data_IF_787199152399
#
_entry.id   IF_787199152399
#
_cell.length_a   1.000
_cell.length_b   1.000
_cell.length_c   1.000
_cell.angle_alpha   90.00
_cell.angle_beta   90.00
_cell.angle_gamma   90.00
#
_symmetry.space_group_name_H-M   'P 1'
#
loop_
_entity.id
_entity.type
_entity.pdbx_description
1 polymer ?
#
# COMPACT_ATOMS: atom_id res chain seq x y z
N UNK A 1 -14.28 10.38 -12.85
CA UNK A 1 -15.87 9.96 -12.88
C UNK A 1 -16.46 9.28 -13.85
N UNK A 2 -17.54 8.54 -14.05
CA UNK A 2 -18.37 7.94 -14.66
C UNK A 2 -19.97 8.83 -14.54
N UNK A 3 -21.07 8.76 -15.62
CA UNK A 3 -21.67 9.35 -15.66
C UNK A 3 -22.81 8.19 -16.89
N UNK A 4 -24.05 8.41 -16.78
CA UNK A 4 -25.04 7.15 -17.56
C UNK A 4 -26.14 7.48 -17.07
N UNK A 5 -27.21 7.52 -18.12
CA UNK A 5 -28.23 7.90 -18.46
C UNK A 5 -28.88 7.38 -20.32
N UNK A 6 -29.85 8.37 -20.56
CA UNK A 6 -30.20 7.65 -22.27
C UNK A 6 -28.65 8.36 -22.66
N UNK A 7 -28.50 7.37 -24.44
CA UNK A 7 -27.70 7.15 -24.68
C UNK A 7 -27.38 8.46 -25.58
N UNK A 8 -27.90 8.43 -26.07
CA UNK A 8 -28.30 10.16 -26.52
C UNK A 8 -27.46 11.34 -25.74
N UNK A 9 -27.65 11.29 -25.05
CA UNK A 9 -27.27 12.29 -24.08
C UNK A 9 -25.83 12.26 -24.00
N UNK A 10 -25.60 10.45 -22.89
CA UNK A 10 -24.13 10.50 -22.89
C UNK A 10 -23.13 10.51 -24.05
N UNK A 11 -23.93 10.17 -24.94
CA UNK A 11 -22.90 10.77 -26.50
C UNK A 11 -22.65 11.99 -26.76
N UNK A 12 -23.98 13.07 -26.45
CA UNK A 12 -23.84 14.25 -26.74
C UNK A 12 -22.60 15.13 -25.47
N UNK A 13 -22.87 14.59 -24.21
CA UNK A 13 -21.75 14.62 -23.26
C UNK A 13 -20.21 14.30 -23.73
N UNK A 14 -19.96 13.04 -24.32
CA UNK A 14 -19.17 12.51 -24.68
C UNK A 14 -18.24 13.68 -26.01
N UNK A 15 -18.96 13.97 -26.65
CA UNK A 15 -18.62 15.24 -27.48
C UNK A 15 -18.04 16.52 -27.28
N UNK A 16 -19.04 16.79 -26.56
CA UNK A 16 -18.83 18.06 -25.85
C UNK A 16 -16.99 18.01 -24.37
N UNK A 17 -17.19 16.57 -24.37
CA UNK A 17 -15.86 17.08 -23.32
C UNK A 17 -14.77 16.82 -24.37
N UNK A 18 -14.74 16.21 -25.93
CA UNK A 18 -13.82 15.99 -26.43
C UNK A 18 -13.54 17.08 -26.94
N UNK A 19 -14.12 18.40 -27.67
CA UNK A 19 -14.56 20.05 -27.91
C UNK A 19 -13.23 20.52 -26.80
N UNK A 20 -13.02 19.92 -25.49
CA UNK A 20 -12.59 20.69 -24.33
C UNK A 20 -11.06 19.69 -24.38
N UNK A 21 -10.76 18.85 -25.36
CA UNK A 21 -9.59 17.74 -24.97
C UNK A 21 -9.55 17.47 -23.59
N UNK A 22 -10.66 16.71 -23.21
CA UNK A 22 -11.44 15.96 -21.96
C UNK A 22 -11.30 14.81 -22.37
N UNK A 23 -10.61 13.57 -22.06
CA UNK A 23 -10.93 11.98 -22.13
C UNK A 23 -12.19 11.93 -21.76
N UNK A 24 -13.27 11.55 -22.74
CA UNK A 24 -14.09 10.54 -22.95
C UNK A 24 -14.47 9.76 -23.44
N UNK A 25 -15.08 8.18 -22.69
CA UNK A 25 -15.14 6.88 -23.40
C UNK A 25 -16.55 6.58 -23.07
N UNK A 26 -17.12 5.93 -24.08
CA UNK A 26 -18.26 5.16 -23.64
C UNK A 26 -18.32 3.99 -23.15
N UNK A 27 -18.35 3.05 -22.06
CA UNK A 27 -18.44 2.48 -21.30
C UNK A 27 -19.46 1.07 -22.10
N UNK A 28 -18.72 0.19 -22.64
CA UNK A 28 -19.69 -1.46 -22.56
C UNK A 28 -20.35 -1.83 -21.99
N UNK A 29 -21.59 -1.42 -21.42
CA UNK A 29 -22.91 -2.08 -21.06
C UNK A 29 -24.52 -1.94 -21.46
N UNK A 30 -24.81 -3.10 -21.47
CA UNK A 30 -26.35 -3.01 -21.46
C UNK A 30 -27.00 -2.44 -20.99
N UNK A 31 -27.14 -1.98 -19.48
CA UNK A 31 -27.82 -1.52 -18.29
C UNK A 31 -27.35 -0.11 -17.90
N UNK A 32 -28.14 0.73 -17.33
CA UNK A 32 -27.25 2.14 -17.11
C UNK A 32 -27.86 2.18 -15.79
N UNK A 33 -27.15 1.07 -14.86
CA UNK A 33 -27.10 1.14 -13.34
C UNK A 33 -26.73 2.19 -13.26
N UNK A 34 -26.97 3.04 -11.62
CA UNK A 34 -26.59 3.83 -10.58
C UNK A 34 -27.51 5.17 -10.80
N UNK A 35 -28.82 4.81 -11.75
CA UNK A 35 -29.86 5.75 -12.48
C UNK A 35 -30.69 5.47 -12.16
N UNK A 36 -32.05 6.98 -12.54
CA UNK A 36 -33.48 6.50 -12.31
C UNK A 36 -33.64 5.51 -13.29
N UNK A 37 -32.91 5.24 -14.20
CA UNK A 37 -33.32 3.93 -15.05
C UNK A 37 -33.96 2.85 -14.44
N UNK A 38 -33.24 2.37 -13.05
CA UNK A 38 -33.91 1.65 -12.68
C UNK A 38 -34.83 0.89 -11.10
N UNK A 39 -35.74 2.43 -11.61
CA UNK A 39 -36.92 2.59 -10.62
C UNK A 39 -37.56 1.97 -11.16
N UNK A 40 -38.30 1.64 -12.57
CA UNK A 40 -38.86 0.58 -12.66
C UNK A 40 -39.03 -0.94 -12.51
N UNK A 41 -37.58 -1.19 -11.58
CA UNK A 41 -37.90 -2.57 -10.89
C UNK A 41 -37.33 -3.00 -9.65
N UNK A 42 -37.21 -1.69 -9.08
CA UNK A 42 -36.50 -1.47 -7.58
C UNK A 42 -37.93 -2.61 -6.87
N UNK A 43 -38.54 -1.84 -7.16
CA UNK A 43 -40.15 -3.35 -6.28
C UNK A 43 -39.89 -4.51 -6.18
N UNK A 44 -39.53 -5.02 -7.75
CA UNK A 44 -39.60 -6.45 -7.25
C UNK A 44 -38.19 -7.16 -7.00
N UNK A 45 -36.77 -6.04 -7.08
CA UNK A 45 -35.54 -6.67 -6.59
C UNK A 45 -35.71 -6.30 -5.37
N UNK A 46 -36.42 -5.56 -4.45
CA UNK A 46 -37.05 -5.56 -2.98
C UNK A 46 -37.76 -6.87 -2.63
N UNK A 47 -38.59 -7.29 -3.42
CA UNK A 47 -39.69 -8.59 -2.84
C UNK A 47 -38.83 -9.66 -3.05
N UNK A 48 -37.56 -9.58 -4.46
CA UNK A 48 -37.05 -11.19 -4.08
C UNK A 48 -35.75 -11.21 -2.99
N UNK A 49 -35.67 -9.95 -2.38
CA UNK A 49 -34.71 -9.66 -1.32
C UNK A 49 -35.30 -9.77 0.17
N UNK A 50 -36.51 -9.93 -0.13
CA UNK A 50 -36.98 -9.64 1.36
C UNK A 50 -36.82 -10.73 2.07
N UNK A 51 -36.58 -12.12 2.13
CA UNK A 51 -35.97 -12.99 3.30
C UNK A 51 -34.47 -13.24 3.38
N UNK A 52 -33.68 -12.06 3.09
CA UNK A 52 -32.58 -11.88 3.42
C UNK A 52 -32.08 -11.62 4.98
N UNK A 53 -31.50 -12.27 5.52
CA UNK A 53 -31.38 -12.41 6.57
C UNK A 53 -29.72 -11.47 7.21
N UNK A 54 -29.24 -10.52 6.76
CA UNK A 54 -28.10 -10.02 7.32
C UNK A 54 -27.23 -10.19 8.50
N UNK A 55 -26.06 -10.61 8.65
CA UNK A 55 -25.35 -10.91 9.80
C UNK A 55 -24.70 -9.47 10.07
N UNK A 56 -24.20 -9.02 11.25
CA UNK A 56 -23.16 -8.12 11.54
C UNK A 56 -21.56 -8.57 10.67
N UNK A 57 -20.87 -7.71 10.24
CA UNK A 57 -19.98 -8.28 9.52
C UNK A 57 -18.95 -8.27 10.35
N UNK A 58 -17.90 -9.35 10.45
CA UNK A 58 -16.61 -9.54 11.11
C UNK A 58 -15.52 -9.11 10.79
N UNK A 59 -15.18 -8.61 9.82
CA UNK A 59 -14.55 -7.76 8.89
C UNK A 59 -15.17 -6.21 8.61
N UNK A 60 -14.25 -4.86 8.77
CA UNK A 60 -14.81 -3.67 8.74
C UNK A 60 -15.59 -3.32 7.22
N UNK A 61 -16.44 -3.27 6.90
CA UNK A 61 -16.95 -3.18 5.65
C UNK A 61 -16.88 -1.18 5.34
N UNK A 62 -16.41 -0.66 4.02
CA UNK A 62 -16.40 0.53 3.98
C UNK A 62 -17.80 0.14 2.17
N UNK A 63 -18.42 0.84 3.11
CA UNK A 63 -19.56 0.93 1.77
C UNK A 63 -19.99 1.83 0.59
N UNK A 64 -19.79 1.95 -0.44
CA UNK A 64 -19.80 3.03 -1.08
C UNK A 64 -21.45 3.05 -1.95
N UNK A 65 -22.22 2.87 -1.01
CA UNK A 65 -23.74 3.27 -1.10
C UNK A 65 -24.37 4.52 0.03
N UNK A 66 -24.02 4.21 0.85
CA UNK A 66 -23.99 5.02 2.16
C UNK A 66 -23.05 5.83 2.76
N UNK A 67 -23.43 6.67 4.02
CA UNK A 67 -21.38 7.60 4.84
C UNK A 67 -21.39 6.41 5.77
N UNK A 68 -20.17 6.62 6.24
CA UNK A 68 -19.51 5.55 7.01
C UNK A 68 -20.55 5.35 8.41
N UNK A 69 -21.42 6.30 9.05
CA UNK A 69 -21.93 5.97 10.25
C UNK A 69 -23.42 5.48 9.96
N UNK A 70 -24.03 5.10 8.67
CA UNK A 70 -25.14 4.46 9.18
C UNK A 70 -25.28 2.98 9.40
N UNK A 71 -25.59 2.40 10.14
CA UNK A 71 -26.34 1.34 10.55
C UNK A 71 -26.05 -0.14 10.17
N UNK A 72 -25.20 -0.43 9.58
CA UNK A 72 -25.03 -1.28 7.78
C UNK A 72 -25.59 -2.61 7.99
N UNK A 73 -27.04 -2.42 7.73
CA UNK A 73 -28.16 -3.23 7.77
C UNK A 73 -27.90 -4.14 5.94
N UNK A 74 -27.49 -4.71 5.54
CA UNK A 74 -26.97 -5.32 4.27
C UNK A 74 -27.89 -6.27 3.44
N UNK A 75 -29.78 -5.38 3.87
CA UNK A 75 -30.79 -5.79 3.51
C UNK A 75 -31.51 -5.70 2.25
N UNK A 76 -32.72 -5.87 2.28
CA UNK A 76 -32.85 -5.59 0.89
C UNK A 76 -32.78 -4.48 0.68
N UNK A 77 -33.43 -3.29 1.31
CA UNK A 77 -33.16 -1.54 1.41
C UNK A 77 -31.75 -1.35 0.66
N UNK A 78 -31.14 -1.93 1.25
CA UNK A 78 -29.53 -1.46 1.23
C UNK A 78 -29.09 -2.24 -0.42
N UNK A 79 -29.58 -3.28 -0.56
CA UNK A 79 -29.22 -3.55 -2.61
C UNK A 79 -29.98 -2.43 -3.25
N UNK A 80 -31.44 -2.45 -3.03
CA UNK A 80 -32.04 -1.28 -3.93
C UNK A 80 -31.28 -0.42 -4.23
N UNK A 81 -30.63 0.16 -2.88
CA UNK A 81 -29.90 1.55 -2.82
C UNK A 81 -28.91 1.57 -3.49
N UNK A 82 -28.28 0.25 -3.50
CA UNK A 82 -26.58 -0.27 -4.26
C UNK A 82 -26.73 0.31 -5.68
N UNK A 83 -28.08 -0.28 -6.03
CA UNK A 83 -28.32 -0.51 -7.73
C UNK A 83 -28.85 1.05 -7.82
N UNK A 84 -29.23 1.99 -7.54
CA UNK A 84 -29.96 3.01 -8.08
C UNK A 84 -29.01 3.99 -7.51
N UNK A 85 -28.02 4.12 -6.63
CA UNK A 85 -27.56 5.15 -6.30
C UNK A 85 -26.22 5.16 -6.62
N UNK A 86 -25.79 6.15 -6.88
CA UNK A 86 -24.43 6.67 -7.34
C UNK A 86 -23.18 5.55 -6.57
N UNK A 87 -21.87 4.79 -6.98
CA UNK A 87 -21.14 4.77 -6.40
C UNK A 87 -19.93 5.31 -5.70
N UNK A 88 -19.70 5.83 -4.59
CA UNK A 88 -19.04 6.47 -3.64
C UNK A 88 -17.76 5.89 -3.16
N UNK A 89 -16.81 5.25 -4.66
CA UNK A 89 -15.63 4.28 -4.57
C UNK A 89 -14.83 5.38 -4.11
N UNK A 90 -14.46 6.54 -4.27
CA UNK A 90 -13.36 6.91 -3.99
C UNK A 90 -13.23 7.45 -2.39
N UNK A 91 -14.43 8.08 -1.95
CA UNK A 91 -14.66 8.53 -0.35
C UNK A 91 -14.75 6.52 0.27
N UNK A 92 -14.89 5.74 -0.28
CA UNK A 92 -14.75 4.40 0.47
C UNK A 92 -13.10 3.96 0.46
N UNK A 93 -12.37 4.32 -0.37
CA UNK A 93 -11.12 3.93 -0.60
C UNK A 93 -10.13 5.14 0.46
N UNK A 94 -10.90 6.61 0.52
CA UNK A 94 -9.85 7.22 1.43
C UNK A 94 -10.48 7.21 2.85
N UNK A 95 -11.75 6.79 3.02
CA UNK A 95 -12.07 5.77 4.33
C UNK A 95 -11.15 5.17 4.69
N UNK A 96 -11.04 4.59 4.04
CA UNK A 96 -10.29 2.79 4.24
C UNK A 96 -8.37 3.33 4.70
N UNK A 97 -8.16 4.13 3.72
CA UNK A 97 -6.57 4.95 3.83
C UNK A 97 -6.10 5.52 4.70
N UNK A 98 -7.28 5.76 5.59
CA UNK A 98 -6.73 6.39 7.01
C UNK A 98 -6.36 5.02 7.88
N UNK A 99 -6.67 4.18 7.66
CA UNK A 99 -5.95 2.93 9.09
C UNK A 99 -5.17 2.10 7.57
N UNK A 100 -5.27 1.89 6.82
CA UNK A 100 -5.04 1.22 5.68
C UNK A 100 -3.69 1.10 4.91
N UNK A 101 -2.83 0.47 4.84
CA UNK A 101 -1.55 1.03 3.83
C UNK A 101 -2.01 -0.39 2.53
N UNK A 102 -2.43 -1.63 2.17
CA UNK A 102 -2.06 -2.46 1.21
C UNK A 102 -3.69 -2.38 1.04
N UNK A 103 -3.68 -2.51 -0.52
CA UNK A 103 -5.24 -2.31 -1.31
C UNK A 103 -4.93 -4.11 -2.14
N UNK A 104 -6.12 -5.20 -1.84
CA UNK A 104 -5.99 -5.53 -3.11
C UNK A 104 -7.29 -6.08 -3.48
N UNK A 105 -7.43 -5.75 -4.69
CA UNK A 105 -8.43 -6.18 -5.92
C UNK A 105 -8.31 -7.36 -6.21
N UNK A 106 -9.86 -7.96 -6.08
CA UNK A 106 -9.81 -9.40 -5.95
C UNK A 106 -10.67 -9.67 -7.08
N UNK A 107 -10.12 -9.82 -8.06
CA UNK A 107 -11.12 -9.92 -9.77
C UNK A 107 -10.09 -10.73 -10.75
N UNK A 108 -10.65 -11.15 -11.95
CA UNK A 108 -10.08 -11.60 -13.10
C UNK A 108 -9.12 -11.05 -13.87
N UNK A 109 -9.03 -9.69 -13.66
CA UNK A 109 -8.35 -8.76 -13.83
C UNK A 109 -8.38 -7.36 -13.62
N UNK A 110 -7.31 -6.82 -13.10
CA UNK A 110 -7.42 -5.54 -12.27
C UNK A 110 -7.72 -4.44 -12.96
N UNK A 111 -9.42 -3.58 -12.85
CA UNK A 111 -9.59 -2.38 -13.28
C UNK A 111 -9.61 -0.99 -12.25
N UNK A 112 -9.30 -1.33 -10.77
CA UNK A 112 -9.69 -0.50 -9.75
C UNK A 112 -8.67 0.26 -9.49
N UNK A 113 -7.52 -1.36 -9.50
CA UNK A 113 -5.82 -0.88 -8.80
C UNK A 113 -5.54 1.08 -8.80
N UNK A 114 -5.60 1.41 -9.97
CA UNK A 114 -5.35 2.73 -10.45
C UNK A 114 -6.06 3.56 -9.97
N UNK A 115 -7.41 3.42 -10.03
CA UNK A 115 -8.44 4.35 -8.89
C UNK A 115 -8.28 4.22 -7.73
N UNK A 116 -7.80 3.29 -6.86
CA UNK A 116 -7.31 3.22 -5.58
C UNK A 116 -5.82 4.14 -5.36
N UNK A 117 -4.99 3.69 -6.20
CA UNK A 117 -3.46 4.35 -6.19
C UNK A 117 -3.94 6.29 -6.29
N UNK A 118 -4.47 6.35 -7.46
CA UNK A 118 -5.08 7.71 -7.65
C UNK A 118 -5.80 8.75 -6.34
N UNK A 119 -6.85 7.76 -5.53
CA UNK A 119 -7.16 7.92 -4.49
C UNK A 119 -6.62 8.37 -2.91
N UNK A 120 -5.61 7.53 -3.30
CA UNK A 120 -4.89 8.08 -1.75
C UNK A 120 -4.17 8.53 -2.26
N UNK A 121 -3.36 8.86 -3.12
CA UNK A 121 -2.35 10.02 -3.66
C UNK A 121 -3.47 11.59 -3.88
N UNK A 122 -4.64 11.52 -3.74
CA UNK A 122 -5.15 12.34 -3.63
C UNK A 122 -5.45 13.22 -2.27
N UNK A 123 -5.64 12.05 -1.47
CA UNK A 123 -5.79 12.07 -0.44
C UNK A 123 -4.69 12.58 1.00
N UNK A 124 -3.46 12.28 0.07
CA UNK A 124 -2.06 12.46 0.90
C UNK A 124 -1.92 11.16 2.00
N UNK A 125 -2.59 10.03 1.94
CA UNK A 125 -2.77 9.01 2.88
C UNK A 125 -1.56 8.11 2.98
N UNK A 126 -0.68 8.49 2.46
CA UNK A 126 0.95 8.12 3.16
C UNK A 126 1.51 6.75 2.16
N UNK A 127 2.40 6.01 2.37
CA UNK A 127 3.07 5.32 1.54
C UNK A 127 2.29 3.94 1.80
N UNK A 128 1.25 3.89 0.24
CA UNK A 128 0.56 2.75 0.14
C UNK A 128 0.60 1.92 -0.90
N UNK A 129 0.09 0.88 -1.00
CA UNK A 129 0.22 -0.24 -2.56
C UNK A 129 -1.05 -0.72 -2.95
N UNK A 130 -1.28 -0.73 -3.84
CA UNK A 130 -2.48 -0.91 -4.43
C UNK A 130 -2.32 -2.56 -5.65
N UNK A 131 -2.62 -3.72 -5.84
CA UNK A 131 -2.38 -4.55 -6.24
C UNK A 131 -3.72 -5.91 -6.84
N UNK A 132 -3.59 -6.15 -8.05
CA UNK A 132 -4.96 -7.01 -8.41
C UNK A 132 -4.27 -8.41 -8.11
N UNK A 133 -5.59 -9.52 -8.05
CA UNK A 133 -5.13 -10.96 -7.79
C UNK A 133 -4.57 -11.65 -9.04
N UNK A 134 -5.34 -11.31 -10.06
CA UNK A 134 -5.17 -12.06 -11.01
C UNK A 134 -4.77 -11.31 -12.51
N UNK A 135 -4.64 -11.61 -13.80
CA UNK A 135 -4.10 -10.65 -15.25
C UNK A 135 -4.62 -11.40 -15.96
N UNK A 136 -5.64 -10.97 -17.14
CA UNK A 136 -5.68 -11.87 -18.53
C UNK A 136 -4.61 -12.37 -19.26
N UNK A 137 -4.82 -13.16 -19.99
CA UNK A 137 -3.45 -13.58 -20.76
C UNK A 137 -2.36 -14.11 -20.02
N UNK A 138 -2.15 -14.69 -18.45
CA UNK A 138 -1.54 -15.27 -17.40
C UNK A 138 -1.77 -16.22 -16.79
N UNK A 139 -0.66 -16.85 -16.56
CA UNK A 139 -0.57 -18.10 -15.78
C UNK A 139 -1.21 -18.02 -14.28
N UNK A 140 -2.57 -17.88 -13.67
CA UNK A 140 -3.55 -17.59 -12.68
C UNK A 140 -2.58 -18.32 -11.22
N UNK A 141 -2.04 -19.32 -11.34
CA UNK A 141 -1.33 -19.86 -10.17
C UNK A 141 0.08 -18.91 -9.74
N UNK A 142 0.98 -18.81 -11.21
CA UNK A 142 1.59 -17.89 -11.27
C UNK A 142 1.45 -16.12 -10.64
N UNK A 143 0.48 -15.92 -11.60
CA UNK A 143 0.03 -14.38 -11.09
C UNK A 143 -0.13 -13.74 -9.87
N UNK A 144 -0.82 -15.08 -9.17
CA UNK A 144 -1.47 -14.98 -7.44
C UNK A 144 -0.77 -15.36 -6.55
N UNK A 145 0.30 -16.16 -7.08
CA UNK A 145 1.22 -15.98 -5.92
C UNK A 145 2.32 -15.04 -5.90
N UNK A 146 2.44 -14.32 -7.46
CA UNK A 146 3.46 -13.26 -7.45
C UNK A 146 2.86 -11.86 -7.20
N UNK A 147 1.41 -11.95 -6.99
CA UNK A 147 0.95 -10.33 -6.45
C UNK A 147 1.08 -10.74 -4.98
N UNK A 148 0.23 -12.34 -4.29
CA UNK A 148 0.46 -12.29 -2.77
C UNK A 148 1.85 -12.01 -2.38
N UNK A 149 2.89 -12.53 -3.04
CA UNK A 149 4.26 -12.19 -3.00
C UNK A 149 4.89 -10.60 -2.47
N UNK A 150 4.13 -10.18 -3.57
CA UNK A 150 4.27 -8.48 -3.73
C UNK A 150 3.37 -7.80 -2.35
N UNK A 151 3.13 -8.72 -1.61
CA UNK A 151 2.32 -7.76 -0.34
C UNK A 151 2.82 -8.09 0.74
N UNK A 152 4.08 -8.68 0.83
CA UNK A 152 4.71 -9.07 1.56
C UNK A 152 6.45 -8.45 2.03
N UNK A 153 6.31 -6.94 1.91
CA UNK A 153 7.18 -5.77 1.82
C UNK A 153 8.03 -5.83 3.01
N UNK A 154 8.03 -6.06 4.47
CA UNK A 154 8.86 -5.91 5.68
C UNK A 154 8.90 -7.17 5.95
N UNK A 155 8.36 -8.74 5.90
CA UNK A 155 8.34 -9.80 6.60
C UNK A 155 8.50 -11.11 5.15
N UNK A 156 9.28 -12.36 5.88
CA UNK A 156 9.19 -13.59 4.82
C UNK A 156 7.48 -13.79 5.04
N UNK A 157 6.65 -14.70 4.28
CA UNK A 157 5.57 -15.01 4.58
C UNK A 157 5.70 -16.21 5.50
N UNK A 158 4.57 -15.90 7.02
CA UNK A 158 4.93 -16.95 7.71
C UNK A 158 3.40 -18.48 7.07
N UNK A 159 4.58 -19.37 6.49
CA UNK A 159 3.45 -20.23 6.57
C UNK A 159 4.14 -22.05 6.90
N UNK A 160 3.46 -22.75 6.82
CA UNK A 160 4.13 -23.86 7.30
C UNK A 160 5.86 -24.31 6.18
N UNK A 161 6.45 -24.71 7.23
CA UNK A 161 8.05 -25.10 6.61
C UNK A 161 7.63 -26.98 6.28
N UNK A 162 8.36 -27.05 5.06
CA UNK A 162 8.26 -28.03 4.80
C UNK A 162 9.28 -29.06 5.79
N UNK A 163 9.39 -30.59 5.82
CA UNK A 163 10.17 -31.39 6.60
C UNK A 163 11.45 -31.01 5.96
N UNK A 164 13.09 -31.24 6.74
CA UNK A 164 14.21 -31.92 6.22
C UNK A 164 14.13 -33.01 5.34
N UNK A 165 14.91 -32.89 4.29
CA UNK A 165 16.28 -31.84 4.08
C UNK A 165 15.88 -30.58 3.19
N UNK A 166 16.29 -29.57 3.76
CA UNK A 166 16.25 -28.40 3.04
C UNK A 166 17.08 -28.09 1.75
N UNK A 167 16.50 -27.80 0.60
CA UNK A 167 17.23 -27.62 -0.52
C UNK A 167 18.80 -26.24 -0.05
N UNK A 168 20.21 -26.65 -0.11
CA UNK A 168 21.36 -25.62 -0.19
C UNK A 168 21.06 -24.90 -1.16
N UNK A 169 21.16 -23.38 -0.70
CA UNK A 169 21.09 -22.26 -1.17
C UNK A 169 22.72 -21.43 -1.17
N UNK A 170 22.72 -20.17 -2.19
CA UNK A 170 23.81 -19.54 -1.67
C UNK A 170 23.34 -18.79 -0.74
N UNK A 171 24.41 -18.45 0.15
CA UNK A 171 24.40 -17.39 1.44
C UNK A 171 24.04 -15.75 0.48
N UNK A 172 23.71 -14.88 1.24
CA UNK A 172 23.81 -13.62 1.23
C UNK A 172 24.51 -13.05 0.56
N UNK A 173 24.72 -12.40 -0.23
CA UNK A 173 25.78 -11.44 -0.92
C UNK A 173 25.77 -10.31 -0.50
N UNK A 174 26.93 -10.16 0.32
CA UNK A 174 27.13 -9.29 1.50
C UNK A 174 28.13 -8.17 0.36
N UNK A 175 27.36 -6.90 0.17
CA UNK A 175 27.91 -5.51 -0.38
C UNK A 175 29.17 -5.08 0.97
N UNK A 176 30.35 -5.08 0.29
CA UNK A 176 31.29 -5.28 1.00
C UNK A 176 31.83 -3.53 1.05
N UNK A 177 31.82 -2.63 2.06
CA UNK A 177 32.49 -1.42 1.80
C UNK A 177 33.65 -1.35 2.92
N UNK A 178 34.76 -0.88 2.69
CA UNK A 178 36.23 -1.01 3.77
C UNK A 178 36.13 0.08 4.81
N UNK A 179 36.08 -0.61 5.89
CA UNK A 179 36.08 0.13 7.13
C UNK A 179 37.06 -0.07 7.98
N UNK A 180 37.63 1.03 8.21
CA UNK A 180 39.22 1.15 8.92
C UNK A 180 39.44 2.11 9.70
N UNK A 181 39.58 2.45 11.11
CA UNK A 181 39.97 3.39 11.57
C UNK A 181 41.30 3.83 11.45
N UNK A 182 41.70 4.76 11.00
CA UNK A 182 43.05 5.36 10.77
C UNK A 182 43.29 5.85 12.43
N UNK A 183 44.52 4.73 12.61
CA UNK A 183 45.10 5.30 14.04
C UNK A 183 46.20 6.68 13.55
N UNK A 184 46.13 7.45 13.96
CA UNK A 184 46.76 8.89 13.75
C UNK A 184 48.03 8.14 14.48
N UNK A 185 49.45 8.02 13.74
CA UNK A 185 50.38 7.83 15.12
C UNK A 185 50.75 8.80 16.08
N UNK A 186 50.18 8.34 17.34
CA UNK A 186 50.92 9.35 18.56
C UNK A 186 52.47 9.99 18.14
N UNK A 187 52.45 11.15 18.03
CA UNK A 187 53.39 12.19 17.92
C UNK A 187 54.27 11.61 19.05
N UNK A 188 55.58 10.96 18.96
CA UNK A 188 56.59 11.09 19.70
C UNK A 188 57.43 12.19 20.19
N UNK A 189 56.78 13.06 21.10
CA UNK A 189 57.19 13.90 21.37
C UNK A 189 58.97 14.13 21.75
N UNK A 190 59.39 14.50 20.39
CA UNK A 190 61.02 14.50 20.70
C UNK A 190 61.28 15.55 21.45
N UNK A 191 62.01 15.41 23.03
CA UNK A 191 62.80 16.37 23.04
C UNK A 191 62.28 16.31 25.03
N UNK A 192 62.55 15.53 25.56
CA UNK A 192 63.22 15.52 27.08
C UNK A 192 64.44 15.69 26.79
N UNK A 193 64.77 17.24 27.00
CA UNK A 193 66.18 17.56 27.39
C UNK A 193 66.48 17.26 28.76
N UNK A 194 67.24 16.20 28.84
CA UNK A 194 67.65 15.67 30.53
C UNK A 194 68.82 16.91 30.54
N UNK A 195 68.49 17.88 31.38
CA UNK A 195 69.25 18.62 32.44
C UNK A 195 70.35 17.65 32.97
N UNK A 196 71.49 17.33 32.56
CA UNK A 196 72.61 17.21 33.72
C UNK A 196 72.74 18.17 34.80
N UNK A 197 72.39 17.55 35.91
CA UNK A 197 72.34 17.99 37.06
C UNK A 197 74.11 18.01 37.06
N UNK A 198 74.72 18.90 37.66
CA UNK A 198 75.92 19.07 38.42
C UNK A 198 75.98 18.48 39.64
N UNK A 199 76.66 18.21 40.04
CA UNK A 199 76.85 17.30 41.20
C UNK A 199 77.74 18.45 42.18
N UNK A 200 76.74 18.46 43.50
CA UNK A 200 77.35 19.75 44.04
C UNK A 200 78.75 19.00 44.96
N UNK A 201 79.49 19.65 45.28
CA UNK A 201 80.66 19.26 45.93
C UNK A 201 80.50 18.98 47.78
N UNK A 202 81.37 17.88 48.09
CA UNK A 202 81.09 17.61 49.60
C UNK A 202 82.72 17.99 49.77
N UNK A 203 82.75 18.64 51.40
CA UNK A 203 84.05 19.03 51.69
C UNK A 203 84.78 18.38 52.55
N UNK A 204 86.01 17.93 52.32
CA UNK A 204 87.24 17.89 53.17
C UNK A 204 87.31 17.04 54.23
N UNK A 205 88.60 16.24 54.18
CA UNK A 205 89.13 15.64 55.21
C UNK A 205 90.77 15.21 54.82
N UNK A 206 91.37 16.16 54.96
CA UNK A 206 93.13 15.64 54.75
C UNK A 206 93.39 15.36 56.76
N UNK A 207 94.46 14.67 57.09
CA UNK A 207 95.51 14.59 56.76
C UNK A 207 96.15 13.29 57.33
N UNK A 208 97.89 12.97 57.22
CA UNK A 208 98.74 13.34 57.82
C UNK A 208 99.42 11.63 57.28
N UNK A 209 101.07 11.52 57.83
CA UNK A 209 102.20 12.81 57.28
C UNK A 209 102.81 12.31 55.69
#
# INVERSE_FOLDING_TARGET
TVVAGPAGSVDALIAAAREQNIFARRVNMEVASHTALMDPILGELRTALAGLSPRAPRIPVFSTVENADAARRFDADYWVANVRNPVRFSQAVAAAGAEHGTFIEISPHPVLTRAVSETLEFFDLGSSQSLGTLQRDTHDTVAFHTNLNATCTVSPPTGEHPPEPHPDIPTTPWRHSRHWIAQTPAQRANGFEVRRRQPTPVPGTSPVP
#
